data_IF_870275822733
#
_entry.id   IF_870275822733
#
_cell.length_a   1.000
_cell.length_b   1.000
_cell.length_c   1.000
_cell.angle_alpha   90.00
_cell.angle_beta   90.00
_cell.angle_gamma   90.00
#
_symmetry.space_group_name_H-M   'P 1'
#
loop_
_entity.id
_entity.type
_entity.pdbx_description
1 polymer ?
#
# COMPACT_ATOMS: atom_id res chain seq x y z
N UNK A 1 -36.87 16.70 9.66
CA UNK A 1 -35.30 16.40 9.69
C UNK A 1 -35.37 15.04 9.72
N UNK A 2 -35.72 13.84 10.28
CA UNK A 2 -36.11 12.18 9.18
C UNK A 2 -36.19 12.18 7.33
N UNK A 3 -36.63 13.28 7.28
CA UNK A 3 -36.73 13.14 5.61
C UNK A 3 -35.38 13.35 4.76
N UNK A 4 -34.74 14.15 5.49
CA UNK A 4 -33.52 14.47 5.30
C UNK A 4 -32.64 13.88 5.45
N UNK A 5 -32.43 13.07 6.49
CA UNK A 5 -31.58 12.19 6.99
C UNK A 5 -31.67 10.89 5.73
N UNK A 6 -32.57 10.53 5.39
CA UNK A 6 -33.22 9.50 4.46
C UNK A 6 -32.44 10.11 2.97
N UNK A 7 -32.69 10.99 2.63
CA UNK A 7 -32.22 11.83 1.54
C UNK A 7 -30.79 11.71 1.22
N UNK A 8 -30.11 11.85 2.47
CA UNK A 8 -28.59 11.97 2.72
C UNK A 8 -28.25 10.44 2.75
N UNK A 9 -28.99 9.86 3.20
CA UNK A 9 -29.02 8.09 3.24
C UNK A 9 -28.76 7.58 1.69
N UNK A 10 -29.95 8.35 1.08
CA UNK A 10 -29.79 7.41 -0.10
C UNK A 10 -28.25 7.89 -1.12
N UNK A 11 -28.10 9.17 -1.21
CA UNK A 11 -27.06 9.66 -1.87
C UNK A 11 -26.13 8.69 -1.20
N UNK A 12 -25.76 8.59 0.12
CA UNK A 12 -24.34 8.04 0.72
C UNK A 12 -24.39 5.94 -0.30
N UNK A 13 -25.88 5.80 -0.15
CA UNK A 13 -25.57 4.52 -0.14
C UNK A 13 -25.97 4.11 -2.16
N UNK A 14 -26.08 4.89 -2.79
CA UNK A 14 -25.96 5.18 -3.88
C UNK A 14 -24.12 5.13 -4.45
N UNK A 15 -23.58 6.03 -3.75
CA UNK A 15 -22.11 6.60 -4.14
C UNK A 15 -21.48 5.08 -3.72
N UNK A 16 -22.02 4.52 -2.39
CA UNK A 16 -20.91 3.08 -2.09
C UNK A 16 -21.69 1.99 -3.04
N UNK A 17 -23.08 1.54 -4.00
CA UNK A 17 -23.59 0.82 -4.85
C UNK A 17 -22.33 1.05 -6.05
N UNK A 18 -21.94 2.52 -6.04
CA UNK A 18 -21.13 2.49 -7.28
C UNK A 18 -19.56 2.47 -7.14
N UNK A 19 -19.16 2.38 -6.07
CA UNK A 19 -17.43 1.71 -5.71
C UNK A 19 -17.89 0.40 -5.62
N UNK A 20 -18.84 -0.45 -5.43
CA UNK A 20 -18.51 -1.64 -5.54
C UNK A 20 -18.41 -2.14 -6.65
N UNK A 21 -18.95 -1.32 -8.05
CA UNK A 21 -18.79 -1.80 -9.37
C UNK A 21 -17.43 -2.09 -9.79
N UNK A 22 -17.40 -2.18 -10.80
CA UNK A 22 -16.82 -1.95 -11.79
C UNK A 22 -16.38 -1.05 -12.57
N UNK A 23 -14.53 -1.12 -12.68
CA UNK A 23 -13.61 0.41 -13.44
C UNK A 23 -14.28 1.35 -13.75
N UNK A 24 -15.43 0.95 -14.69
CA UNK A 24 -15.66 2.05 -15.43
C UNK A 24 -16.59 3.14 -14.82
N UNK A 25 -17.57 2.01 -13.51
CA UNK A 25 -18.78 2.45 -13.18
C UNK A 25 -17.74 3.78 -12.13
N UNK A 26 -16.75 3.08 -11.32
CA UNK A 26 -15.89 4.12 -10.66
C UNK A 26 -15.37 5.35 -11.35
N UNK A 27 -15.06 5.43 -12.54
CA UNK A 27 -14.90 6.73 -12.98
C UNK A 27 -16.40 7.51 -13.36
N UNK A 28 -17.30 7.05 -13.02
CA UNK A 28 -18.40 7.86 -13.30
C UNK A 28 -18.53 8.34 -11.90
N UNK A 29 -18.28 7.44 -10.88
CA UNK A 29 -18.75 7.89 -9.68
C UNK A 29 -17.69 8.80 -9.33
N UNK A 30 -16.54 9.81 -9.42
CA UNK A 30 -15.34 10.52 -9.21
C UNK A 30 -16.19 11.69 -10.10
N UNK A 31 -17.00 11.73 -11.35
CA UNK A 31 -17.62 12.99 -11.37
C UNK A 31 -18.82 12.98 -10.69
N UNK A 32 -19.31 12.36 -10.09
CA UNK A 32 -20.88 12.53 -8.97
C UNK A 32 -20.45 12.89 -7.28
N UNK A 33 -18.94 12.60 -6.76
CA UNK A 33 -19.02 12.84 -5.64
C UNK A 33 -19.12 14.21 -5.31
N UNK A 34 -18.49 15.32 -6.02
CA UNK A 34 -18.33 16.90 -5.65
C UNK A 34 -20.35 17.08 -5.70
N UNK A 35 -21.11 16.79 -6.13
CA UNK A 35 -22.78 16.74 -5.70
C UNK A 35 -22.82 16.34 -4.83
N UNK A 36 -22.62 15.19 -4.62
CA UNK A 36 -23.01 14.29 -3.45
C UNK A 36 -22.70 15.03 -2.46
N UNK A 37 -21.63 15.19 -2.17
CA UNK A 37 -20.68 16.07 -0.94
C UNK A 37 -21.55 17.19 -0.91
N UNK A 38 -21.68 18.19 -1.39
CA UNK A 38 -22.63 19.42 -1.47
C UNK A 38 -24.01 19.19 -1.21
N UNK A 39 -24.72 18.29 -1.81
CA UNK A 39 -25.67 17.76 -1.30
C UNK A 39 -26.35 17.90 -0.08
N UNK A 40 -24.99 16.79 0.49
CA UNK A 40 -24.89 16.42 2.17
C UNK A 40 -24.48 17.09 2.63
N UNK A 41 -23.78 18.14 2.96
CA UNK A 41 -23.13 19.65 3.21
C UNK A 41 -24.58 20.07 3.27
N UNK A 42 -25.68 20.69 2.59
CA UNK A 42 -26.36 21.26 2.85
C UNK A 42 -27.53 20.57 3.45
N UNK A 43 -27.70 19.30 3.70
CA UNK A 43 -28.43 18.77 4.65
C UNK A 43 -28.11 18.41 6.46
N UNK A 44 -26.24 18.52 6.30
CA UNK A 44 -25.71 19.08 7.30
C UNK A 44 -26.15 20.47 7.94
N UNK A 45 -25.89 21.73 7.37
CA UNK A 45 -26.32 22.42 7.87
C UNK A 45 -28.14 23.03 8.19
N UNK A 46 -28.63 22.37 7.48
CA UNK A 46 -30.35 22.32 7.85
C UNK A 46 -30.22 21.46 9.19
N UNK A 47 -29.85 20.36 8.99
CA UNK A 47 -30.49 19.83 10.06
C UNK A 47 -29.44 19.08 11.72
N UNK A 48 -28.42 19.19 11.00
CA UNK A 48 -27.46 19.02 11.79
C UNK A 48 -27.10 17.74 13.01
N UNK A 49 -27.64 16.76 12.49
CA UNK A 49 -27.58 15.47 13.09
C UNK A 49 -26.66 14.21 12.85
N UNK A 50 -25.71 13.93 13.79
CA UNK A 50 -24.50 12.95 13.44
C UNK A 50 -24.95 12.01 12.42
N UNK A 51 -25.94 11.61 11.96
CA UNK A 51 -26.48 10.57 10.78
C UNK A 51 -25.92 11.12 9.23
N UNK A 52 -26.10 12.65 8.89
CA UNK A 52 -25.42 13.12 8.12
C UNK A 52 -24.36 13.63 7.98
N UNK A 53 -23.39 13.84 9.19
CA UNK A 53 -22.55 13.80 9.33
C UNK A 53 -21.28 12.93 8.73
N UNK A 54 -21.78 11.60 9.39
CA UNK A 54 -21.02 10.49 9.29
C UNK A 54 -20.91 10.22 7.80
N UNK A 55 -22.10 10.38 6.99
CA UNK A 55 -22.54 9.72 5.43
C UNK A 55 -21.38 11.08 4.78
N UNK A 56 -21.16 12.17 5.31
CA UNK A 56 -20.41 13.77 4.49
C UNK A 56 -19.45 13.19 4.64
N UNK A 57 -18.80 12.98 5.76
CA UNK A 57 -17.28 12.65 6.39
C UNK A 57 -16.91 11.35 5.83
N UNK A 58 -17.86 9.77 4.82
CA UNK A 58 -17.67 9.04 4.32
C UNK A 58 -17.25 9.31 2.78
N UNK A 59 -18.35 10.56 2.84
CA UNK A 59 -18.16 10.67 1.02
C UNK A 59 -17.10 11.46 1.12
N UNK A 60 -16.73 12.13 1.75
CA UNK A 60 -15.34 12.64 1.46
C UNK A 60 -13.91 12.16 1.65
N UNK A 61 -13.68 11.26 2.37
CA UNK A 61 -13.36 10.58 2.50
C UNK A 61 -13.02 9.27 0.89
N UNK A 62 -13.95 9.11 0.55
CA UNK A 62 -13.88 8.13 -0.66
C UNK A 62 -13.50 9.14 -1.92
N UNK A 63 -13.92 10.27 -1.73
CA UNK A 63 -13.71 11.05 -2.89
C UNK A 63 -11.97 11.23 -2.95
N UNK A 64 -11.96 11.93 -1.49
CA UNK A 64 -10.57 11.75 -1.67
C UNK A 64 -9.44 10.89 -1.65
N UNK A 65 -9.65 9.55 -1.63
CA UNK A 65 -9.00 8.07 -1.77
C UNK A 65 -8.87 7.96 -3.15
N UNK A 66 -10.02 8.19 -3.91
CA UNK A 66 -9.92 7.89 -5.34
C UNK A 66 -9.43 9.05 -6.09
N UNK A 67 -9.37 10.06 -5.45
CA UNK A 67 -8.50 11.10 -6.21
C UNK A 67 -7.16 10.99 -6.14
N UNK A 68 -6.57 10.46 -4.87
CA UNK A 68 -5.32 10.60 -4.34
C UNK A 68 -4.94 11.54 -3.60
N UNK A 69 -5.88 12.18 -2.85
CA UNK A 69 -5.81 13.71 -1.71
C UNK A 69 -5.43 12.86 -0.59
N UNK A 70 -4.56 12.42 -0.26
CA UNK A 70 -3.83 12.02 1.02
C UNK A 70 -3.44 12.63 2.34
N UNK A 71 -3.69 14.07 2.05
CA UNK A 71 -3.00 15.10 3.02
C UNK A 71 -4.76 15.60 2.81
N UNK A 72 -5.62 15.78 1.96
CA UNK A 72 -7.44 15.84 2.41
C UNK A 72 -8.01 15.10 3.29
N UNK A 73 -7.13 13.58 3.78
CA UNK A 73 -7.65 12.54 4.75
C UNK A 73 -7.20 13.00 5.88
N UNK A 74 -6.00 13.13 5.70
CA UNK A 74 -5.13 13.62 7.10
C UNK A 74 -6.02 14.83 8.07
N UNK A 75 -6.21 15.38 7.06
CA UNK A 75 -7.00 17.11 7.31
C UNK A 75 -8.52 16.68 8.03
N UNK A 76 -8.96 15.54 7.30
CA UNK A 76 -10.29 14.95 7.89
C UNK A 76 -10.40 14.21 9.12
N UNK A 77 -9.20 13.08 8.88
CA UNK A 77 -9.53 12.90 9.98
C UNK A 77 -9.04 13.02 11.24
N UNK A 78 -7.82 14.55 10.82
CA UNK A 78 -7.54 15.06 12.53
C UNK A 78 -8.65 15.90 12.56
N UNK A 79 -9.49 16.94 11.70
CA UNK A 79 -10.57 17.31 12.45
C UNK A 79 -12.13 16.29 13.18
N UNK A 80 -12.42 15.00 12.31
CA UNK A 80 -13.24 14.61 13.17
C UNK A 80 -12.49 14.13 14.59
N UNK A 81 -11.41 13.77 14.22
CA UNK A 81 -11.13 13.63 15.88
C UNK A 81 -10.69 14.53 17.22
N UNK A 82 -11.22 15.81 16.93
CA UNK A 82 -10.81 16.75 17.26
C UNK A 82 -12.44 17.28 17.84
N UNK A 83 -13.47 16.83 16.94
CA UNK A 83 -15.06 17.06 17.07
C UNK A 83 -14.96 15.94 18.19
N UNK A 84 -15.07 14.56 18.12
CA UNK A 84 -14.99 13.59 19.29
C UNK A 84 -14.29 14.06 20.52
N UNK A 85 -13.24 14.51 20.49
CA UNK A 85 -12.78 14.67 21.67
C UNK A 85 -13.12 16.30 22.41
N UNK A 86 -14.17 17.19 21.65
CA UNK A 86 -14.76 18.18 22.33
C UNK A 86 -16.11 17.84 21.82
N UNK A 87 -16.34 16.24 22.46
CA UNK A 87 -18.00 15.80 22.39
C UNK A 87 -18.55 16.23 21.27
N UNK A 88 -18.28 16.72 20.37
CA UNK A 88 -19.64 17.05 19.24
C UNK A 88 -19.80 16.11 18.35
N UNK A 89 -18.72 14.94 18.65
CA UNK A 89 -19.49 13.83 17.45
C UNK A 89 -20.02 12.99 18.68
N UNK A 90 -21.02 12.33 18.06
CA UNK A 90 -21.89 10.86 19.07
C UNK A 90 -20.64 9.76 19.47
N UNK A 91 -20.44 9.79 20.88
CA UNK A 91 -19.23 8.95 21.15
C UNK A 91 -19.36 7.46 21.19
N UNK A 92 -21.03 7.20 21.01
CA UNK A 92 -21.83 5.33 20.53
C UNK A 92 -21.27 5.06 19.11
N UNK A 93 -21.21 5.85 18.04
CA UNK A 93 -22.06 5.84 16.75
C UNK A 93 -20.57 6.03 15.60
N UNK A 94 -20.05 7.23 16.34
CA UNK A 94 -18.61 7.42 15.53
C UNK A 94 -17.93 6.53 15.71
N UNK A 95 -17.49 5.72 14.37
CA UNK A 95 -16.49 4.92 14.10
C UNK A 95 -14.78 5.13 14.40
N UNK A 96 -15.06 5.66 15.51
CA UNK A 96 -13.23 5.90 15.93
C UNK A 96 -11.95 5.24 15.55
N UNK A 97 -12.46 3.97 14.98
CA UNK A 97 -10.96 2.91 14.61
C UNK A 97 -11.11 2.84 13.27
N UNK A 98 -11.93 3.01 12.81
CA UNK A 98 -12.03 3.67 11.10
C UNK A 98 -11.78 5.00 11.03
N UNK A 99 -11.54 6.38 11.99
CA UNK A 99 -11.17 7.42 11.28
C UNK A 99 -9.37 7.01 11.85
N UNK A 100 -9.25 6.40 12.86
CA UNK A 100 -7.47 5.74 13.11
C UNK A 100 -6.80 5.12 11.41
N UNK A 101 -7.31 4.39 11.50
CA UNK A 101 -6.77 3.57 9.96
C UNK A 101 -6.90 4.58 9.37
N UNK A 102 -7.91 5.11 8.86
CA UNK A 102 -7.62 6.36 7.55
C UNK A 102 -6.62 7.54 7.99
N UNK A 103 -6.23 7.34 9.03
CA UNK A 103 -5.27 8.23 9.53
C UNK A 103 -4.00 7.58 9.21
N UNK A 104 -3.55 6.51 9.61
CA UNK A 104 -2.29 5.84 9.66
C UNK A 104 -2.12 5.54 8.09
N UNK A 105 -3.43 5.13 7.27
CA UNK A 105 -3.15 4.83 5.42
C UNK A 105 -2.76 5.77 4.78
N UNK A 106 -2.91 6.89 5.34
CA UNK A 106 -3.19 8.52 4.89
C UNK A 106 -1.76 9.02 4.86
N UNK A 107 -1.02 8.71 6.26
CA UNK A 107 0.14 9.36 6.12
C UNK A 107 1.33 8.08 5.63
N UNK A 108 0.75 7.13 5.42
CA UNK A 108 1.41 5.98 4.69
C UNK A 108 1.81 6.55 2.83
N UNK A 109 0.43 6.83 2.39
CA UNK A 109 0.21 7.25 1.02
C UNK A 109 0.63 8.33 0.78
N UNK A 110 0.78 9.40 1.68
CA UNK A 110 1.19 11.15 1.41
C UNK A 110 2.41 10.93 1.35
N UNK A 111 3.86 9.55 1.76
CA UNK A 111 5.13 9.21 2.46
C UNK A 111 5.08 10.10 3.65
N UNK A 112 4.33 10.47 4.79
CA UNK A 112 4.34 11.29 6.09
C UNK A 112 4.78 10.24 6.90
N UNK A 113 5.79 9.11 6.39
CA UNK A 113 6.08 7.75 7.00
C UNK A 113 6.50 7.83 8.81
N UNK A 114 6.84 8.80 9.03
CA UNK A 114 7.46 9.21 10.71
C UNK A 114 6.34 9.73 11.40
N UNK A 115 5.51 10.63 10.61
CA UNK A 115 4.36 10.34 11.34
C UNK A 115 2.87 9.35 11.18
N UNK A 116 3.22 9.00 10.73
CA UNK A 116 1.89 7.25 10.72
C UNK A 116 3.08 6.35 11.68
N UNK A 117 4.37 6.43 11.91
CA UNK A 117 5.20 5.52 12.64
C UNK A 117 4.89 5.65 14.31
N UNK A 118 4.40 7.36 13.98
CA UNK A 118 4.43 7.52 15.65
C UNK A 118 2.88 7.28 15.94
N UNK A 119 2.19 7.46 14.99
CA UNK A 119 0.43 6.83 15.22
C UNK A 119 -0.04 5.45 15.72
N UNK A 120 0.22 4.54 14.65
CA UNK A 120 0.23 3.26 14.34
C UNK A 120 0.46 2.35 15.36
N UNK A 121 1.50 2.22 16.38
CA UNK A 121 1.26 2.10 17.31
C UNK A 121 0.44 1.91 18.53
N UNK A 122 -0.02 3.46 18.91
CA UNK A 122 -1.31 4.01 19.95
C UNK A 122 -2.14 3.66 19.50
N UNK A 123 -2.44 3.65 17.78
CA UNK A 123 -3.84 3.17 17.71
C UNK A 123 -3.96 2.22 17.12
N UNK A 124 -3.02 1.16 17.06
CA UNK A 124 -3.18 -0.19 17.41
C UNK A 124 -3.88 -0.71 18.76
N UNK A 125 -3.44 -0.08 19.74
CA UNK A 125 -4.65 -0.76 21.00
C UNK A 125 -5.87 -0.18 21.12
N UNK A 126 -6.52 0.33 20.05
CA UNK A 126 -7.21 0.20 19.96
C UNK A 126 -8.51 -1.00 19.50
N UNK A 127 -7.98 -1.65 18.93
CA UNK A 127 -7.97 -3.01 18.04
C UNK A 127 -7.50 -3.96 18.98
N UNK A 128 -8.88 -5.18 18.68
CA UNK A 128 -8.50 -6.34 19.63
C UNK A 128 -7.87 -7.39 18.59
N UNK A 129 -6.88 -8.27 19.19
CA UNK A 129 -6.01 -8.93 18.29
C UNK A 129 -6.68 -9.90 17.43
N UNK A 130 -7.45 -10.55 17.94
CA UNK A 130 -8.38 -11.29 17.39
C UNK A 130 -9.27 -10.87 15.98
N UNK A 131 -9.35 -9.30 15.70
CA UNK A 131 -10.29 -8.57 14.75
C UNK A 131 -9.11 -8.52 13.45
N UNK A 132 -10.18 -9.02 12.08
CA UNK A 132 -9.27 -8.61 10.99
C UNK A 132 -8.82 -7.24 10.74
N UNK A 133 -9.30 -6.24 11.29
CA UNK A 133 -8.92 -5.11 11.49
C UNK A 133 -7.92 -4.69 12.17
N UNK A 134 -7.67 -5.27 12.85
CA UNK A 134 -6.46 -5.24 13.75
C UNK A 134 -4.70 -6.12 12.85
N UNK A 135 -5.19 -7.42 11.85
CA UNK A 135 -4.22 -7.19 11.34
C UNK A 135 -4.20 -6.34 10.08
N UNK A 136 -5.20 -5.72 9.82
CA UNK A 136 -5.43 -4.59 8.66
C UNK A 136 -4.44 -3.67 8.72
N UNK A 137 -4.44 -3.20 10.30
CA UNK A 137 -4.05 -1.67 10.50
C UNK A 137 -2.58 -2.22 10.73
N UNK A 138 -2.47 -3.39 11.24
CA UNK A 138 -0.73 -3.54 11.31
C UNK A 138 0.08 -3.87 10.21
N UNK A 139 -0.78 -4.43 8.91
CA UNK A 139 -0.19 -4.50 7.39
C UNK A 139 0.33 -2.92 7.31
N UNK A 140 -0.35 -1.49 7.56
CA UNK A 140 0.08 -0.51 7.35
C UNK A 140 1.18 0.02 8.44
N UNK A 141 1.28 -0.68 9.67
CA UNK A 141 2.23 -0.18 10.46
C UNK A 141 3.48 -0.91 10.18
N UNK A 142 3.25 -2.07 9.57
CA UNK A 142 4.49 -2.87 9.02
C UNK A 142 5.20 -2.60 7.68
N UNK A 143 4.33 -1.70 6.92
CA UNK A 143 4.46 -0.91 5.48
C UNK A 143 5.26 0.14 5.68
N UNK A 144 4.59 0.95 7.15
CA UNK A 144 5.56 2.12 7.68
C UNK A 144 6.77 1.77 7.68
N UNK A 145 7.20 0.66 8.91
CA UNK A 145 8.36 1.02 8.64
C UNK A 145 8.96 0.01 8.20
N UNK A 146 8.80 -0.70 6.76
CA UNK A 146 9.71 -1.28 5.93
C UNK A 146 10.28 0.10 5.17
N UNK A 147 9.17 0.98 4.97
CA UNK A 147 9.61 2.26 4.30
C UNK A 147 10.10 2.75 4.90
N UNK A 148 10.47 3.21 6.41
CA UNK A 148 11.21 4.03 6.93
C UNK A 148 13.04 3.43 7.27
N UNK A 149 13.10 2.01 6.79
CA UNK A 149 14.41 1.12 6.82
C UNK A 149 14.12 0.51 8.47
N UNK A 150 13.12 0.33 9.00
CA UNK A 150 13.36 0.40 10.26
C UNK A 150 13.05 -1.29 10.12
N UNK A 151 14.10 -2.08 9.53
CA UNK A 151 13.87 -3.68 9.44
C UNK A 151 13.25 -4.26 10.76
N UNK A 152 14.00 -4.07 11.85
CA UNK A 152 13.94 -4.41 13.47
C UNK A 152 12.60 -4.32 13.75
N UNK A 153 12.08 -2.78 13.68
CA UNK A 153 10.71 -2.72 13.99
C UNK A 153 10.00 -3.84 13.15
N UNK A 154 10.53 -3.79 11.73
CA UNK A 154 9.14 -4.67 10.50
C UNK A 154 9.57 -6.56 11.20
N UNK A 155 10.47 -6.57 11.47
CA UNK A 155 10.59 -7.87 12.51
C UNK A 155 9.96 -8.32 13.37
N UNK A 156 10.03 -7.39 14.42
CA UNK A 156 9.23 -7.34 15.50
C UNK A 156 6.99 -7.16 15.04
N UNK A 157 6.83 -6.58 14.27
CA UNK A 157 5.61 -6.76 13.74
C UNK A 157 5.11 -8.10 12.86
N UNK A 158 6.27 -8.58 12.28
CA UNK A 158 6.18 -10.12 11.12
C UNK A 158 5.84 -11.26 12.47
N UNK A 159 6.32 -10.93 13.44
CA UNK A 159 6.72 -11.77 14.69
C UNK A 159 5.21 -11.68 15.72
N UNK A 160 5.02 -10.78 15.89
CA UNK A 160 3.88 -10.31 16.48
C UNK A 160 2.67 -11.10 16.00
N UNK A 161 2.63 -11.34 14.17
CA UNK A 161 1.25 -11.43 13.56
C UNK A 161 1.69 -13.14 13.19
N UNK A 162 2.89 -13.91 12.96
CA UNK A 162 3.06 -14.93 12.70
C UNK A 162 2.62 -15.63 14.23
N UNK A 163 2.82 -15.57 15.65
CA UNK A 163 3.01 -15.55 16.41
C UNK A 163 1.21 -15.72 17.23
N UNK A 164 0.53 -14.77 16.87
CA UNK A 164 -0.95 -14.26 16.81
C UNK A 164 -2.05 -15.72 16.39
N UNK A 165 -2.60 -16.56 17.30
CA UNK A 165 -2.95 -17.43 17.40
C UNK A 165 -4.58 -17.17 16.31
N UNK A 166 -4.47 -16.31 16.15
CA UNK A 166 -5.90 -15.93 14.81
C UNK A 166 -5.53 -15.85 13.53
N UNK A 167 -4.14 -16.18 13.06
CA UNK A 167 -3.51 -15.59 11.70
C UNK A 167 -3.87 -16.98 10.82
N UNK A 168 -4.07 -18.13 11.91
CA UNK A 168 -4.79 -19.00 10.65
C UNK A 168 -6.40 -19.58 10.15
N UNK A 169 -6.57 -17.94 11.18
CA UNK A 169 -8.37 -18.05 10.72
C UNK A 169 -8.64 -16.86 9.78
N UNK A 170 -7.34 -15.93 9.22
CA UNK A 170 -7.18 -14.92 7.81
C UNK A 170 -7.46 -15.93 6.80
N UNK A 171 -8.13 -15.23 5.51
CA UNK A 171 -8.02 -15.88 4.23
C UNK A 171 -6.93 -15.60 3.80
N UNK A 172 -6.96 -16.70 3.12
CA UNK A 172 -5.93 -17.11 1.89
C UNK A 172 -4.93 -15.95 1.31
N UNK A 173 -6.05 -15.25 0.92
CA UNK A 173 -4.87 -13.66 0.47
C UNK A 173 -4.77 -12.89 1.27
N UNK A 174 -5.17 -13.02 2.43
CA UNK A 174 -3.97 -12.02 3.64
C UNK A 174 -2.90 -12.77 3.99
N UNK A 175 -2.89 -14.26 3.84
CA UNK A 175 -2.10 -15.04 4.06
C UNK A 175 -0.24 -14.95 2.86
N UNK A 176 -1.11 -15.13 2.11
CA UNK A 176 -0.13 -14.31 0.67
C UNK A 176 0.46 -13.16 0.74
N UNK A 177 -0.22 -12.21 1.33
CA UNK A 177 0.18 -10.75 1.89
C UNK A 177 1.37 -10.71 2.90
N UNK A 178 1.04 -11.62 4.06
CA UNK A 178 1.61 -11.43 5.01
C UNK A 178 3.07 -12.60 4.63
N UNK A 179 3.19 -13.39 4.40
CA UNK A 179 4.17 -14.09 3.74
C UNK A 179 4.72 -13.52 2.74
N UNK A 180 4.44 -12.57 1.50
CA UNK A 180 5.46 -11.46 0.85
C UNK A 180 5.98 -10.74 1.64
N UNK A 181 5.49 -10.23 2.56
CA UNK A 181 6.01 -9.01 3.50
C UNK A 181 7.16 -10.10 3.98
N UNK A 182 7.12 -11.16 4.79
CA UNK A 182 8.07 -11.63 5.46
C UNK A 182 9.15 -11.94 4.28
N UNK A 183 9.06 -12.43 2.85
CA UNK A 183 9.62 -12.67 2.24
C UNK A 183 10.83 -11.28 1.65
N UNK A 184 10.13 -10.25 1.22
CA UNK A 184 10.89 -8.99 1.38
C UNK A 184 11.70 -8.35 3.17
N UNK A 185 11.25 -8.82 3.64
CA UNK A 185 12.09 -8.52 4.79
C UNK A 185 13.05 -8.87 4.98
N UNK A 186 13.14 -10.78 4.99
CA UNK A 186 14.55 -11.34 4.72
C UNK A 186 14.56 -11.13 3.29
N UNK A 187 14.53 -10.80 2.72
CA UNK A 187 15.24 -10.30 1.49
C UNK A 187 16.41 -9.06 1.61
N UNK A 188 16.34 -8.31 2.56
CA UNK A 188 16.70 -6.75 2.80
C UNK A 188 17.54 -7.24 4.54
N UNK A 189 17.19 -8.10 5.40
CA UNK A 189 17.63 -8.13 6.23
C UNK A 189 17.64 -10.20 6.42
N UNK A 190 18.00 -10.66 6.34
CA UNK A 190 18.40 -12.49 5.73
C UNK A 190 18.82 -12.92 7.61
N UNK A 191 19.50 -12.25 7.83
CA UNK A 191 19.78 -12.78 9.43
C UNK A 191 19.35 -12.33 10.25
N UNK A 192 18.42 -11.57 10.50
CA UNK A 192 16.97 -11.28 12.10
C UNK A 192 16.13 -11.46 11.07
N UNK A 193 16.13 -12.54 9.94
CA UNK A 193 14.65 -12.85 9.36
C UNK A 193 14.08 -14.00 10.18
N UNK A 194 12.72 -13.75 10.47
CA UNK A 194 12.12 -14.94 10.79
C UNK A 194 11.65 -16.29 10.01
N UNK A 195 12.53 -15.94 8.58
CA UNK A 195 12.33 -16.77 7.74
C UNK A 195 13.44 -17.44 7.11
N UNK A 196 13.69 -18.61 7.57
CA UNK A 196 14.77 -19.93 7.49
C UNK A 196 14.96 -19.51 5.27
N UNK A 197 16.27 -19.47 5.31
CA UNK A 197 17.02 -19.48 3.91
C UNK A 197 16.23 -20.66 2.97
N UNK A 198 16.42 -21.88 3.72
CA UNK A 198 15.67 -22.88 2.73
C UNK A 198 14.24 -22.46 2.16
N UNK A 199 13.17 -22.19 3.28
CA UNK A 199 12.48 -22.02 3.28
C UNK A 199 11.65 -20.43 2.23
N UNK A 200 12.91 -19.35 2.59
CA UNK A 200 13.14 -18.62 1.48
C UNK A 200 13.03 -19.01 0.14
N UNK A 201 14.21 -19.24 -0.74
CA UNK A 201 14.57 -20.50 -1.45
C UNK A 201 13.64 -21.65 -2.23
N UNK A 202 12.89 -22.13 -1.18
CA UNK A 202 11.49 -22.61 -1.88
C UNK A 202 10.14 -21.76 -2.03
N UNK A 203 10.13 -20.70 -1.21
CA UNK A 203 9.14 -19.70 -1.77
C UNK A 203 9.11 -19.08 -2.97
N UNK A 204 10.87 -18.70 -3.51
CA UNK A 204 11.23 -18.32 -4.21
C UNK A 204 10.56 -19.23 -5.55
N UNK A 205 10.83 -20.61 -5.74
CA UNK A 205 10.62 -21.37 -6.92
C UNK A 205 9.04 -21.42 -6.59
N UNK A 206 8.13 -21.92 -5.45
CA UNK A 206 6.95 -22.35 -5.52
C UNK A 206 5.91 -20.99 -6.20
N UNK A 207 6.48 -19.38 -5.78
CA UNK A 207 5.70 -18.34 -6.41
C UNK A 207 5.13 -18.82 -7.91
N UNK A 208 3.86 -18.70 -7.97
CA UNK A 208 3.47 -18.64 -9.85
C UNK A 208 3.34 -17.69 -10.23
N UNK A 209 4.17 -17.84 -11.62
CA UNK A 209 4.26 -16.89 -12.92
C UNK A 209 3.30 -15.70 -12.48
N UNK A 210 2.14 -16.45 -12.64
CA UNK A 210 0.84 -15.46 -12.25
C UNK A 210 0.01 -15.32 -11.75
N UNK A 211 -0.44 -14.97 -10.64
CA UNK A 211 -1.70 -14.89 -9.78
C UNK A 211 -2.35 -14.26 -10.17
N UNK A 212 -4.02 -14.88 -10.41
CA UNK A 212 -4.94 -14.27 -11.48
C UNK A 212 -5.55 -13.12 -10.46
N UNK A 213 -5.10 -13.07 -9.18
CA UNK A 213 -6.09 -12.07 -8.51
C UNK A 213 -5.08 -11.19 -7.57
N UNK A 214 -5.36 -9.81 -7.92
CA UNK A 214 -5.29 -9.04 -6.66
C UNK A 214 -3.85 -7.63 -7.15
N UNK A 215 -3.90 -6.63 -8.52
CA UNK A 215 -3.48 -5.69 -9.07
C UNK A 215 -2.33 -5.42 -8.39
N UNK A 216 -2.00 -5.70 -6.98
CA UNK A 216 -0.57 -5.04 -6.25
C UNK A 216 0.49 -6.28 -6.00
N UNK A 217 0.19 -7.57 -5.47
CA UNK A 217 1.37 -8.28 -5.54
C UNK A 217 1.79 -8.52 -6.43
N UNK A 218 1.45 -9.00 -7.35
CA UNK A 218 2.22 -9.38 -8.88
C UNK A 218 3.55 -9.08 -9.25
N UNK A 219 2.88 -7.89 -8.76
CA UNK A 219 4.22 -6.55 -9.05
C UNK A 219 5.53 -6.50 -7.98
N UNK A 220 4.94 -6.91 -7.02
CA UNK A 220 6.33 -7.05 -5.84
C UNK A 220 6.81 -8.22 -6.05
N UNK A 221 5.88 -9.85 -6.42
CA UNK A 221 5.97 -11.03 -6.37
C UNK A 221 7.59 -10.71 -7.54
N UNK A 222 7.03 -10.37 -8.99
CA UNK A 222 7.92 -10.19 -9.89
C UNK A 222 9.48 -9.45 -9.73
N UNK A 223 9.35 -8.20 -9.08
CA UNK A 223 10.44 -7.40 -8.03
C UNK A 223 11.47 -8.43 -7.88
N UNK A 224 10.78 -8.51 -6.58
CA UNK A 224 11.35 -9.65 -5.60
C UNK A 224 12.13 -10.70 -6.54
N UNK A 225 11.16 -11.61 -7.34
CA UNK A 225 12.54 -12.58 -7.79
C UNK A 225 13.19 -12.17 -8.76
N UNK A 226 13.41 -10.96 -9.59
CA UNK A 226 13.87 -10.76 -10.40
C UNK A 226 15.46 -10.43 -9.16
N UNK A 227 15.10 -9.82 -8.49
CA UNK A 227 16.13 -9.33 -7.34
C UNK A 227 16.52 -10.34 -6.82
N UNK A 228 16.02 -11.58 -6.21
CA UNK A 228 16.58 -12.57 -5.60
C UNK A 228 17.92 -13.14 -6.41
N UNK A 229 17.54 -13.40 -8.06
CA UNK A 229 18.14 -14.02 -8.91
C UNK A 229 19.35 -13.28 -9.14
N UNK A 230 19.20 -11.88 -9.29
CA UNK A 230 20.36 -10.73 -9.21
C UNK A 230 21.12 -10.94 -8.30
N UNK A 231 20.63 -11.09 -7.00
CA UNK A 231 21.70 -11.35 -5.90
C UNK A 231 22.60 -12.49 -5.61
N UNK A 232 21.52 -13.70 -6.49
CA UNK A 232 22.54 -14.95 -6.69
C UNK A 232 23.45 -14.98 -8.20
N UNK A 233 23.37 -13.40 -8.54
CA UNK A 233 24.41 -14.00 -10.08
C UNK A 233 24.07 -14.47 -11.16
N UNK A 234 22.97 -15.29 -11.24
CA UNK A 234 22.04 -16.54 -11.68
C UNK A 234 21.49 -15.64 -12.96
N UNK A 235 22.18 -15.53 -14.03
CA UNK A 235 21.79 -14.61 -15.26
C UNK A 235 20.94 -15.60 -15.66
N UNK A 236 21.09 -17.13 -15.91
CA UNK A 236 20.30 -17.62 -16.36
C UNK A 236 18.64 -17.81 -16.41
N UNK A 237 18.48 -17.54 -14.55
CA UNK A 237 17.30 -17.66 -13.77
C UNK A 237 16.98 -15.90 -14.01
N UNK A 238 17.62 -14.88 -14.35
CA UNK A 238 17.24 -13.86 -14.35
C UNK A 238 16.38 -13.22 -15.53
N UNK A 239 16.89 -13.69 -16.83
CA UNK A 239 16.74 -13.12 -17.94
C UNK A 239 15.50 -13.73 -17.94
N UNK A 240 14.64 -14.84 -18.19
CA UNK A 240 13.15 -14.87 -17.70
C UNK A 240 12.51 -14.11 -17.09
N UNK A 241 12.92 -13.85 -15.92
CA UNK A 241 12.34 -12.74 -15.03
C UNK A 241 12.20 -11.31 -15.67
N UNK A 242 12.91 -10.83 -15.92
CA UNK A 242 13.02 -9.84 -16.87
C UNK A 242 12.20 -9.99 -18.26
N UNK A 243 11.90 -10.75 -18.60
CA UNK A 243 10.76 -11.11 -19.84
C UNK A 243 9.52 -11.04 -19.11
N UNK A 244 8.91 -11.67 -18.01
CA UNK A 244 7.92 -11.45 -17.40
C UNK A 244 7.40 -10.47 -16.51
N UNK A 245 8.67 -9.35 -15.86
CA UNK A 245 8.57 -7.44 -15.57
C UNK A 245 8.26 -6.97 -16.96
N UNK A 246 8.79 -7.20 -18.13
CA UNK A 246 8.56 -6.40 -19.48
C UNK A 246 7.03 -7.08 -19.88
N UNK A 247 6.90 -8.50 -19.68
CA UNK A 247 5.27 -8.52 -20.55
C UNK A 247 4.29 -8.01 -19.30
N UNK A 248 4.31 -7.93 -17.96
CA UNK A 248 3.45 -7.16 -16.72
C UNK A 248 3.50 -5.80 -17.38
N UNK A 249 4.69 -4.87 -17.76
CA UNK A 249 4.41 -3.62 -18.39
C UNK A 249 3.35 -3.67 -19.47
N UNK A 250 3.81 -4.40 -20.35
CA UNK A 250 3.48 -3.89 -21.36
C UNK A 250 1.59 -4.37 -21.53
N UNK A 251 1.13 -5.31 -20.74
CA UNK A 251 -0.15 -5.67 -20.83
C UNK A 251 -0.76 -4.97 -19.54
N UNK A 252 0.13 -4.61 -18.27
CA UNK A 252 -0.83 -4.04 -17.26
C UNK A 252 -1.03 -2.65 -16.71
N UNK A 253 0.39 -2.33 -17.47
CA UNK A 253 0.86 -0.77 -16.87
C UNK A 253 0.75 0.40 -17.72
N UNK A 254 -0.55 0.43 -18.30
CA UNK A 254 -0.39 1.02 -19.90
C UNK A 254 -1.24 2.75 -18.80
N UNK A 255 -2.01 2.28 -17.93
CA UNK A 255 -2.27 4.22 -17.19
C UNK A 255 -1.05 4.87 -17.00
N UNK A 256 -1.09 6.07 -16.63
CA UNK A 256 -0.19 6.92 -16.27
C UNK A 256 -0.13 6.68 -14.56
N UNK A 257 -1.13 6.30 -14.02
CA UNK A 257 -1.09 6.07 -12.81
C UNK A 257 0.20 4.97 -11.68
N UNK A 258 0.07 3.93 -12.90
CA UNK A 258 1.69 3.08 -12.91
C UNK A 258 3.00 3.75 -13.56
N UNK A 259 3.06 5.29 -13.08
CA UNK A 259 4.30 5.35 -13.98
C UNK A 259 5.42 5.26 -12.69
N UNK A 260 5.42 5.19 -11.48
CA UNK A 260 6.29 4.72 -10.48
C UNK A 260 6.66 3.07 -10.46
N UNK A 261 5.80 2.17 -10.82
CA UNK A 261 5.70 1.05 -11.42
C UNK A 261 7.13 0.56 -12.41
N UNK A 262 6.42 1.52 -13.93
CA UNK A 262 6.87 1.83 -15.20
C UNK A 262 8.64 1.75 -15.28
N UNK A 263 8.95 3.45 -13.65
CA UNK A 263 9.92 4.00 -14.10
C UNK A 263 11.19 2.91 -13.15
N UNK A 264 10.86 2.33 -12.04
CA UNK A 264 11.34 1.16 -11.35
C UNK A 264 11.56 0.00 -12.11
N UNK A 265 10.41 -0.50 -13.29
CA UNK A 265 11.02 -1.79 -13.89
C UNK A 265 12.02 -1.22 -15.13
N UNK A 266 12.41 -0.23 -15.17
CA UNK A 266 12.84 0.37 -16.34
C UNK A 266 14.66 0.17 -15.84
N UNK A 267 14.50 0.85 -14.56
CA UNK A 267 15.82 0.75 -13.26
C UNK A 267 16.33 -0.75 -13.26
N UNK A 268 15.27 -1.54 -13.14
CA UNK A 268 16.04 -2.90 -12.90
C UNK A 268 16.35 -3.56 -14.41
N UNK A 269 15.08 -3.16 -15.84
CA UNK A 269 15.89 -3.60 -16.86
C UNK A 269 17.42 -3.09 -17.31
N UNK A 270 17.64 -1.75 -16.93
CA UNK A 270 19.08 -1.55 -17.09
C UNK A 270 20.18 -2.09 -16.49
N UNK A 271 19.98 -2.69 -15.90
CA UNK A 271 21.06 -3.39 -14.58
C UNK A 271 21.48 -4.69 -15.90
N UNK A 272 20.76 -5.46 -16.82
CA UNK A 272 21.30 -6.18 -17.75
C UNK A 272 21.41 -5.38 -19.16
N UNK A 273 20.58 -4.42 -19.27
CA UNK A 273 21.05 -3.79 -20.62
C UNK A 273 22.91 -3.28 -20.65
N UNK A 274 23.20 -2.81 -19.25
CA UNK A 274 24.83 -2.22 -19.37
C UNK A 274 25.27 -3.43 -18.90
N UNK A 275 25.12 -4.62 -18.87
CA UNK A 275 26.17 -6.09 -18.45
C UNK A 275 26.58 -6.17 -17.20
N UNK A 276 25.79 -5.02 -15.98
CA UNK A 276 25.60 -5.22 -14.73
C UNK A 276 26.81 -4.65 -13.97
N UNK A 277 27.40 -3.76 -15.44
CA UNK A 277 28.27 -2.94 -14.58
C UNK A 277 27.62 -1.72 -13.73
N UNK A 278 28.15 -1.53 -12.40
CA UNK A 278 27.65 -0.77 -11.66
C UNK A 278 27.59 0.94 -11.95
N UNK A 279 28.94 1.39 -12.05
CA UNK A 279 29.16 2.54 -13.20
C UNK A 279 27.98 3.05 -13.97
N UNK A 280 28.10 2.33 -14.79
CA UNK A 280 26.93 2.68 -15.66
C UNK A 280 25.57 2.97 -15.61
N UNK A 281 25.27 1.75 -14.76
CA UNK A 281 23.35 1.44 -14.15
C UNK A 281 23.54 2.99 -12.94
N UNK A 282 24.48 3.18 -12.41
CA UNK A 282 24.26 4.33 -11.96
C UNK A 282 24.04 5.49 -12.24
N UNK A 283 24.94 5.91 -12.98
CA UNK A 283 25.58 7.20 -14.32
C UNK A 283 24.01 7.49 -15.21
N UNK A 284 24.06 6.27 -15.81
CA UNK A 284 22.64 5.87 -16.91
C UNK A 284 20.89 6.16 -16.05
N UNK A 285 21.43 5.43 -14.76
CA UNK A 285 19.67 4.93 -14.25
C UNK A 285 19.50 6.68 -13.60
N UNK A 286 20.27 7.43 -12.78
CA UNK A 286 20.34 8.64 -12.49
C UNK A 286 18.82 9.65 -12.92
N UNK A 287 18.51 9.72 -14.28
CA UNK A 287 17.55 10.38 -14.73
C UNK A 287 16.54 9.84 -14.84
N UNK A 288 16.26 8.39 -14.60
CA UNK A 288 14.95 7.74 -14.14
C UNK A 288 15.03 7.74 -12.87
N UNK A 289 15.73 7.73 -11.90
CA UNK A 289 15.77 7.59 -10.40
C UNK A 289 15.29 8.68 -10.04
N UNK A 290 15.61 10.25 -10.36
CA UNK A 290 14.97 11.66 -9.79
C UNK A 290 13.58 11.42 -10.65
N UNK A 291 13.19 10.56 -11.69
CA UNK A 291 12.17 10.74 -12.20
C UNK A 291 10.91 9.96 -11.34
N UNK A 292 12.00 8.87 -10.94
CA UNK A 292 10.66 8.16 -9.47
C UNK A 292 10.41 9.13 -8.55
N UNK A 293 11.67 9.71 -7.54
CA UNK A 293 11.33 10.26 -6.50
C UNK A 293 10.26 11.36 -6.91
N UNK A 294 10.34 12.20 -7.88
CA UNK A 294 9.20 13.33 -8.10
C UNK A 294 8.41 12.45 -8.42
N UNK A 295 7.75 11.20 -8.56
CA UNK A 295 6.54 10.69 -9.25
C UNK A 295 5.55 10.27 -8.04
N UNK A 296 4.49 10.99 -7.60
CA UNK A 296 3.19 10.37 -6.40
C UNK A 296 3.38 9.42 -6.34
N UNK A 297 2.56 9.11 -5.27
CA UNK A 297 1.99 8.46 -4.81
C UNK A 297 0.73 7.77 -5.79
N UNK A 298 0.04 6.80 -6.40
CA UNK A 298 -1.30 6.94 -7.60
C UNK A 298 -2.08 6.83 -6.66
N UNK A 299 -3.08 7.09 -6.50
CA UNK A 299 -4.63 7.06 -6.09
C UNK A 299 -4.69 5.65 -5.86
N UNK A 300 -5.57 4.96 -5.02
CA UNK A 300 -6.09 3.98 -4.31
C UNK A 300 -6.78 2.91 -5.75
N UNK A 301 -7.34 3.40 -6.73
CA UNK A 301 -7.93 2.74 -7.55
C UNK A 301 -6.75 2.20 -8.74
N UNK A 302 -5.51 2.60 -8.94
CA UNK A 302 -4.28 2.29 -9.28
C UNK A 302 -2.87 2.11 -8.80
N UNK A 303 -3.26 2.26 -7.12
CA UNK A 303 -2.09 1.56 -6.62
C UNK A 303 -1.95 0.00 -6.23
N UNK A 304 -0.86 0.02 -6.85
CA UNK A 304 0.15 -1.30 -6.36
C UNK A 304 0.81 -1.45 -4.76
N UNK A 305 1.19 -2.89 -3.97
CA UNK A 305 1.60 -2.17 -2.87
C UNK A 305 3.44 -2.28 -2.81
N UNK A 306 3.43 -0.90 -2.70
CA UNK A 306 5.01 -0.53 -2.77
C UNK A 306 5.40 -1.23 -1.34
N UNK A 307 5.92 -2.71 -1.11
CA UNK A 307 6.36 -2.88 0.43
C UNK A 307 7.33 -2.28 0.48
N UNK A 308 8.36 -2.14 -0.20
CA UNK A 308 9.94 -1.02 0.14
C UNK A 308 10.01 -0.26 -1.23
N UNK A 309 9.92 1.10 -0.53
CA UNK A 309 9.76 2.38 -1.36
C UNK A 309 10.94 2.02 -2.78
N UNK A 310 10.04 2.05 -3.94
CA UNK A 310 11.50 1.71 -5.12
C UNK A 310 12.73 2.33 -4.95
N UNK A 311 12.84 3.84 -4.57
CA UNK A 311 13.60 4.57 -4.03
C UNK A 311 15.07 3.11 -3.23
N UNK A 312 14.36 3.00 -2.16
CA UNK A 312 15.21 1.99 -1.81
C UNK A 312 15.74 0.81 -2.17
N UNK A 313 14.53 0.08 -2.53
CA UNK A 313 14.81 -1.08 -3.57
C UNK A 313 16.20 -0.65 -4.93
N UNK A 314 16.08 0.66 -5.24
CA UNK A 314 16.68 0.97 -6.20
C UNK A 314 18.27 0.80 -5.62
N UNK A 315 18.56 1.61 -4.62
CA UNK A 315 20.02 1.46 -3.52
C UNK A 315 20.10 0.06 -3.23
N UNK A 316 19.14 -0.81 -3.17
CA UNK A 316 19.55 -2.04 -2.32
C UNK A 316 19.81 -2.73 -3.73
N UNK A 317 19.43 -2.62 -4.90
CA UNK A 317 19.94 -2.95 -6.66
C UNK A 317 21.68 -3.14 -6.68
N UNK A 318 21.56 -1.22 -6.43
CA UNK A 318 23.32 -1.30 -6.70
C UNK A 318 24.25 -1.61 -5.53
N UNK A 319 24.14 -2.01 -4.65
CA UNK A 319 24.82 -2.63 -3.49
C UNK A 319 24.85 -4.16 -3.87
N UNK A 320 24.39 -4.60 -4.21
CA UNK A 320 23.78 -5.77 -5.20
C UNK A 320 24.99 -5.77 -5.82
N UNK A 321 24.75 -4.93 -7.18
CA UNK A 321 25.88 -4.81 -7.89
C UNK A 321 27.21 -5.03 -7.85
N UNK A 322 27.74 -4.21 -6.33
CA UNK A 322 28.98 -3.92 -6.08
C UNK A 322 29.68 -4.74 -5.27
N UNK A 323 28.88 -6.06 -4.37
CA UNK A 323 29.59 -6.96 -3.79
C UNK A 323 30.03 -7.96 -4.76
N UNK A 324 31.29 -8.20 -4.24
CA UNK A 324 32.49 -8.94 -4.98
C UNK A 324 31.38 -10.26 -5.12
N UNK A 325 31.77 -10.80 -6.33
CA UNK A 325 31.06 -12.52 -6.56
C UNK A 325 31.53 -13.28 -5.44
N UNK A 326 30.85 -13.20 -4.53
CA UNK A 326 31.31 -14.61 -3.51
C UNK A 326 31.43 -15.83 -3.98
N UNK A 327 32.60 -15.61 -4.60
CA UNK A 327 33.30 -17.43 -5.16
C UNK A 327 32.55 -18.34 -4.54
N UNK A 328 32.48 -19.03 -5.20
CA UNK A 328 31.68 -20.76 -4.84
C UNK A 328 33.15 -21.19 -5.05
#
# INVERSE_FOLDING_TARGET
>A
MLLIENEAGHIFWEAKMLLADRVRVRQNLLNKLPEFIQQTEEYYKQAHTFRIYDYLYKLRLMQQELIGDYEGIIQTTASSEKLYQRGKLNAKRFDRRYNMYYSVYAHLQARHVRQGLKLAPEYLKAFHRSSGNWFVLLELYLTLAMHAGDYAQANELLNMVFQNPFYSQLRDSAHQRWELYRAYHHFIDPENSPLRGLHFTQFMQTLPEHSRDKQGLNVAILILQFLHYLRLRDVEALLPRLEGLRKYASKHLRNPAAQRTKLFFRLLQLTVKENFDIKACERKGQPLFARLEQTPMPGEAFAGIEIIPYENLWQQTLQILQMPSEGR
#
